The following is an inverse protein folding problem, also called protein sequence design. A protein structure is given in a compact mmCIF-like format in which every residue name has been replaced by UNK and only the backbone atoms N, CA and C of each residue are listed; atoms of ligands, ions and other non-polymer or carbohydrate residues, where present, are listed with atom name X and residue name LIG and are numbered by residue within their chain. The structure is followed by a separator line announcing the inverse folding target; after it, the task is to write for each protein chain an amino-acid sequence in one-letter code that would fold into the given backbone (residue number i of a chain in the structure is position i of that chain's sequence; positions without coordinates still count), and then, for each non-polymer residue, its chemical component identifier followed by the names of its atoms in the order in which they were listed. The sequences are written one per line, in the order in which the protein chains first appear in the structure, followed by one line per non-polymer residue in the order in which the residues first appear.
data_IF_987887063536
#
_entry.id   IF_987887063536
#
_cell.length_a   1.000
_cell.length_b   1.000
_cell.length_c   1.000
_cell.angle_alpha   90.00
_cell.angle_beta   90.00
_cell.angle_gamma   90.00
#
_symmetry.space_group_name_H-M   'P 1'
#
loop_
_entity.id
_entity.type
_entity.pdbx_description
1 polymer ?
#
# COMPACT_ATOMS: atom_id res chain seq x y z
N UNK A 1 -7.07 -5.66 10.08
CA UNK A 1 -6.04 -4.64 9.39
C UNK A 1 -4.93 -4.32 11.11
N UNK A 2 -5.55 -4.73 12.00
CA UNK A 2 -4.23 -4.39 13.27
C UNK A 2 -2.90 -5.17 13.61
N UNK A 3 -3.44 -6.61 12.88
CA UNK A 3 -2.71 -7.73 12.50
C UNK A 3 -1.02 -7.50 11.79
N UNK A 4 -1.79 -6.77 10.77
CA UNK A 4 -0.46 -6.44 10.09
C UNK A 4 0.28 -5.42 10.45
N UNK A 5 -0.51 -4.25 10.98
CA UNK A 5 0.42 -3.65 12.01
C UNK A 5 1.24 -3.64 12.43
N UNK A 6 0.65 -4.87 13.39
CA UNK A 6 1.77 -5.58 14.77
C UNK A 6 2.76 -6.27 13.77
N UNK A 7 2.49 -7.22 12.76
CA UNK A 7 3.48 -8.00 11.89
C UNK A 7 4.97 -7.05 11.24
N UNK A 8 4.41 -5.53 11.38
CA UNK A 8 5.26 -4.94 10.21
C UNK A 8 6.21 -3.88 11.56
N UNK A 9 5.09 -3.52 12.75
CA UNK A 9 6.03 -3.64 13.57
C UNK A 9 7.03 -4.45 14.25
N UNK A 10 6.70 -5.66 14.69
CA UNK A 10 7.54 -6.55 14.69
C UNK A 10 8.81 -6.68 13.66
N UNK A 11 8.62 -6.77 12.50
CA UNK A 11 9.65 -6.11 11.69
C UNK A 11 10.57 -5.49 11.82
N UNK A 12 10.05 -4.24 11.86
CA UNK A 12 10.61 -3.03 12.17
C UNK A 12 11.41 -2.85 13.26
N UNK A 13 11.32 -3.97 14.65
CA UNK A 13 12.13 -3.96 15.69
C UNK A 13 13.07 -4.59 15.73
N UNK A 14 12.90 -5.62 14.75
CA UNK A 14 13.89 -6.91 14.60
C UNK A 14 14.69 -6.54 13.48
N UNK A 15 14.61 -5.11 12.73
CA UNK A 15 16.12 -4.52 12.39
C UNK A 15 16.49 -3.17 13.07
N UNK A 16 15.78 -3.18 14.46
CA UNK A 16 16.27 -2.53 15.40
C UNK A 16 15.28 -1.50 15.27
N UNK A 17 14.29 -1.17 14.75
CA UNK A 17 13.98 0.56 15.21
C UNK A 17 13.05 0.44 16.75
N UNK A 18 13.16 1.41 17.22
CA UNK A 18 12.61 1.33 18.54
C UNK A 18 11.13 1.47 18.57
N UNK A 19 9.99 1.14 19.16
CA UNK A 19 8.79 1.45 19.17
C UNK A 19 8.54 3.03 19.07
N UNK A 20 9.38 3.50 19.84
CA UNK A 20 9.30 5.38 19.89
C UNK A 20 8.83 5.68 18.34
N UNK A 21 9.56 5.21 17.33
CA UNK A 21 10.22 5.26 15.85
C UNK A 21 8.42 5.04 15.42
N UNK A 22 7.89 4.44 15.82
CA UNK A 22 6.83 3.65 14.91
C UNK A 22 5.21 4.19 15.61
N UNK A 23 4.82 4.99 14.32
CA UNK A 23 3.11 5.53 14.82
C UNK A 23 2.55 4.82 13.63
N UNK A 24 1.28 4.13 14.90
CA UNK A 24 -0.03 3.49 14.42
C UNK A 24 -1.58 3.78 14.91
N UNK A 25 -1.56 4.79 15.91
CA UNK A 25 -2.82 5.18 16.10
C UNK A 25 -2.82 7.03 16.06
N UNK A 26 -1.25 7.71 16.67
CA UNK A 26 -1.57 9.21 16.80
C UNK A 26 -0.52 9.07 15.69
N UNK A 27 -0.05 11.04 15.91
CA UNK A 27 0.73 11.75 14.89
C UNK A 27 0.74 10.95 13.48
N UNK A 28 0.31 10.70 12.60
CA UNK A 28 -0.14 10.05 11.46
C UNK A 28 -0.34 11.00 9.96
N UNK A 29 -0.34 12.41 10.13
CA UNK A 29 -0.34 13.16 9.62
C UNK A 29 1.29 13.16 8.88
N UNK A 30 0.75 13.47 7.45
CA UNK A 30 2.07 14.14 6.70
C UNK A 30 1.49 14.75 5.77
N UNK A 31 2.67 15.47 4.97
CA UNK A 31 2.47 16.74 4.40
C UNK A 31 2.19 16.40 3.10
N UNK A 32 0.81 17.02 2.48
CA UNK A 32 0.67 16.38 1.04
C UNK A 32 1.09 17.52 0.34
N UNK A 33 1.14 17.81 -1.44
CA UNK A 33 1.04 18.60 -2.01
C UNK A 33 -0.25 19.31 -2.01
N UNK A 34 -1.57 18.81 -2.70
CA UNK A 34 -2.79 18.63 -3.24
C UNK A 34 -3.78 19.26 -1.93
N UNK A 35 -3.17 19.20 -0.64
CA UNK A 35 -4.24 18.92 0.77
C UNK A 35 -2.98 19.28 1.43
N UNK A 36 -3.44 20.27 2.55
CA UNK A 36 -2.74 20.19 3.58
C UNK A 36 -1.98 19.42 4.71
N UNK A 37 -2.58 18.00 4.47
CA UNK A 37 -2.08 16.58 5.18
C UNK A 37 -3.07 15.86 4.68
N UNK A 38 -2.13 13.90 4.93
CA UNK A 38 -2.44 12.82 4.71
C UNK A 38 -2.91 12.78 5.83
N UNK A 39 -3.51 11.75 6.70
CA UNK A 39 -3.61 10.73 7.60
C UNK A 39 -3.68 9.14 7.42
N UNK A 40 -2.00 8.94 7.36
CA UNK A 40 -2.06 7.65 7.16
C UNK A 40 -2.32 6.74 8.22
N UNK A 41 -1.36 5.22 7.40
CA UNK A 41 -2.14 4.01 8.83
C UNK A 41 -0.90 3.59 9.53
N UNK A 42 -0.01 3.81 9.47
CA UNK A 42 1.45 3.85 9.86
C UNK A 42 2.52 5.13 9.28
N UNK A 43 3.32 5.54 10.50
CA UNK A 43 4.32 6.68 9.59
C UNK A 43 5.38 6.24 10.69
N UNK A 44 6.80 5.44 9.99
CA UNK A 44 8.09 5.78 10.74
C UNK A 44 8.58 6.83 10.29
N UNK A 45 9.17 7.17 11.87
CA UNK A 45 10.24 8.47 11.69
C UNK A 45 11.16 7.43 12.83
N UNK A 46 12.70 8.48 12.37
CA UNK A 46 13.62 8.47 12.90
C UNK A 46 14.36 9.70 13.09
N UNK A 47 14.89 10.43 14.28
CA UNK A 47 15.49 11.73 14.31
C UNK A 47 14.95 13.10 13.32
N UNK A 48 13.36 12.75 13.20
CA UNK A 48 12.65 13.66 12.44
C UNK A 48 12.38 13.43 10.93
N UNK A 49 13.44 12.88 10.76
CA UNK A 49 13.58 12.03 9.15
C UNK A 49 12.04 10.79 8.72
N UNK A 50 11.15 11.04 7.89
CA UNK A 50 10.65 9.90 7.33
C UNK A 50 11.34 9.03 6.56
N UNK A 51 11.03 8.02 7.47
CA UNK A 51 11.79 6.68 6.82
C UNK A 51 10.50 5.39 6.20
N UNK A 52 9.67 5.52 6.62
CA UNK A 52 8.29 5.14 5.94
C UNK A 52 7.11 5.27 6.18
N UNK A 53 6.16 5.00 5.20
CA UNK A 53 4.94 5.28 5.48
C UNK A 53 3.88 4.40 4.73
N UNK A 54 2.70 4.04 5.62
CA UNK A 54 2.14 2.86 4.84
C UNK A 54 0.89 2.96 5.03
N UNK A 55 -0.44 2.20 3.93
CA UNK A 55 -1.40 2.33 3.85
C UNK A 55 -2.54 0.97 3.88
N UNK A 56 -2.75 0.50 4.58
CA UNK A 56 -3.70 -0.77 4.80
C UNK A 56 -5.04 -0.58 4.80
N UNK A 57 -5.34 -1.23 3.55
CA UNK A 57 -6.99 -1.34 3.05
C UNK A 57 -7.44 -2.93 2.93
N UNK A 58 -8.61 -2.87 3.15
CA UNK A 58 -9.53 -4.10 3.20
C UNK A 58 -11.00 -4.08 2.00
N UNK A 59 -11.30 -4.82 1.78
CA UNK A 59 -12.54 -5.00 0.62
C UNK A 59 -13.38 -6.17 0.66
N UNK A 60 -14.36 -5.66 1.06
CA UNK A 60 -15.51 -7.35 0.95
C UNK A 60 -16.61 -6.90 0.78
N UNK A 61 -17.52 -7.62 -0.25
CA UNK A 61 -19.18 -7.31 -0.57
C UNK A 61 -18.64 -6.42 -1.71
N UNK A 62 -19.53 -5.08 -1.70
CA UNK A 62 -19.76 -4.23 -2.70
C UNK A 62 -18.26 -3.78 -3.89
N UNK A 63 -17.86 -4.51 -4.68
CA UNK A 63 -17.08 -4.72 -5.46
C UNK A 63 -16.65 -3.63 -6.43
N UNK A 64 -17.62 -3.41 -6.91
CA UNK A 64 -17.58 -2.27 -8.12
C UNK A 64 -17.05 -1.27 -8.05
N UNK A 65 -18.00 -0.06 -6.95
CA UNK A 65 -18.09 1.22 -6.33
C UNK A 65 -16.92 1.61 -5.56
N UNK A 66 -16.39 0.20 -4.84
CA UNK A 66 -15.59 0.14 -4.10
C UNK A 66 -14.37 0.43 -4.42
N UNK A 67 -14.25 -0.65 -5.66
CA UNK A 67 -12.58 -0.55 -6.62
C UNK A 67 -12.16 0.81 -6.76
N UNK A 68 -13.15 1.53 -7.59
CA UNK A 68 -12.81 2.55 -7.77
C UNK A 68 -12.19 3.99 -6.69
N UNK A 69 -13.17 3.66 -5.57
CA UNK A 69 -13.31 4.55 -4.53
C UNK A 69 -11.39 4.22 -4.15
N UNK A 70 -10.83 3.44 -4.06
CA UNK A 70 -9.73 2.35 -3.82
C UNK A 70 -8.98 2.89 -4.45
N UNK A 71 -9.02 2.97 -5.97
CA UNK A 71 -8.09 2.97 -6.61
C UNK A 71 -7.63 4.48 -6.66
N UNK A 72 -8.79 5.68 -6.67
CA UNK A 72 -8.64 7.00 -6.43
C UNK A 72 -7.95 7.34 -5.11
N UNK A 73 -8.31 6.80 -4.17
CA UNK A 73 -7.26 6.70 -2.52
C UNK A 73 -5.96 6.06 -2.70
N UNK A 74 -5.79 5.26 -3.50
CA UNK A 74 -4.07 4.50 -3.72
C UNK A 74 -3.21 5.92 -4.50
N UNK A 75 -4.08 6.28 -6.03
CA UNK A 75 -3.47 7.33 -6.64
C UNK A 75 -3.19 8.45 -5.91
N UNK A 76 -4.50 8.98 -5.51
CA UNK A 76 -4.13 10.17 -4.74
C UNK A 76 -3.36 10.30 -3.30
N UNK A 77 -3.26 9.51 -2.88
CA UNK A 77 -2.03 9.59 -1.57
C UNK A 77 -0.72 9.29 -2.17
N UNK A 78 -0.62 8.23 -3.48
CA UNK A 78 0.89 8.20 -4.04
C UNK A 78 1.10 9.76 -4.54
N UNK A 79 0.38 10.10 -5.76
CA UNK A 79 0.74 11.64 -6.05
C UNK A 79 0.93 12.35 -4.93
N UNK A 80 -0.07 12.97 -4.29
CA UNK A 80 -0.20 13.62 -3.22
C UNK A 80 1.41 13.36 -2.45
N UNK A 81 1.80 13.20 -1.83
CA UNK A 81 3.12 12.64 -1.07
C UNK A 81 4.01 12.69 -1.80
N UNK A 82 4.32 11.69 -2.93
CA UNK A 82 5.44 12.41 -4.15
C UNK A 82 5.72 13.39 -4.83
N UNK A 83 4.31 14.27 -4.78
CA UNK A 83 4.87 15.91 -5.20
C UNK A 83 4.84 16.69 -3.88
N UNK A 84 4.79 16.17 -2.73
CA UNK A 84 5.06 16.91 -1.45
C UNK A 84 6.91 16.98 -1.49
N UNK A 85 7.18 15.70 -1.37
CA UNK A 85 8.66 15.70 -1.62
C UNK A 85 9.46 15.95 -2.50
N UNK A 86 8.77 15.70 -3.52
CA UNK A 86 9.68 16.97 -5.09
C UNK A 86 10.12 18.66 -4.22
N UNK A 87 8.97 18.56 -3.74
CA UNK A 87 8.71 20.34 -2.89
C UNK A 87 9.68 19.98 -2.00
N UNK A 88 10.32 19.36 -1.13
CA UNK A 88 11.26 18.99 0.06
C UNK A 88 10.36 19.26 1.29
N UNK A 89 9.28 18.28 1.38
CA UNK A 89 8.42 19.05 2.23
C UNK A 89 8.66 17.65 3.49
N UNK A 90 9.49 17.19 3.22
CA UNK A 90 10.39 15.78 3.93
C UNK A 90 11.73 15.91 4.33
N UNK A 91 12.31 17.30 4.23
CA UNK A 91 13.92 17.32 4.25
C UNK A 91 14.31 16.99 3.06
N UNK A 92 15.87 17.50 3.09
CA UNK A 92 16.56 17.16 1.96
C UNK A 92 16.98 15.37 1.89
N UNK A 93 17.15 14.64 0.54
CA UNK A 93 17.15 13.68 0.41
C UNK A 93 16.51 12.53 0.88
N UNK A 94 15.17 13.25 1.57
CA UNK A 94 14.52 12.00 2.27
C UNK A 94 13.56 11.32 0.84
N UNK A 95 14.18 10.07 1.02
CA UNK A 95 12.78 9.38 0.31
C UNK A 95 12.92 8.03 0.85
N UNK A 96 11.40 8.82 1.31
CA UNK A 96 10.77 7.35 2.56
C UNK A 96 9.99 6.65 1.61
N UNK A 97 10.10 5.25 2.02
CA UNK A 97 9.49 3.89 1.78
C UNK A 97 8.03 3.89 1.90
N UNK A 98 7.23 3.74 0.70
CA UNK A 98 5.82 4.21 0.44
C UNK A 98 5.31 2.48 0.45
N UNK A 99 4.49 2.11 1.43
CA UNK A 99 3.71 0.93 1.35
C UNK A 99 2.38 0.36 1.19
N UNK A 100 1.78 -0.18 0.17
CA UNK A 100 0.15 -0.44 0.24
C UNK A 100 0.25 -1.75 0.02
N UNK A 101 -0.71 -2.17 1.26
CA UNK A 101 -1.38 -3.11 1.26
C UNK A 101 -2.74 -3.44 0.95
N UNK A 102 -3.42 -4.37 0.31
CA UNK A 102 -4.65 -4.81 0.10
C UNK A 102 -5.12 -5.96 0.41
N UNK A 103 -6.02 -5.92 1.07
CA UNK A 103 -6.37 -7.21 1.50
C UNK A 103 -8.45 -7.31 0.74
N UNK A 104 -8.07 -8.09 -0.10
CA UNK A 104 -9.46 -8.63 -1.08
C UNK A 104 -10.23 -9.99 -0.58
N UNK A 105 -11.68 -9.71 -0.36
CA UNK A 105 -12.28 -10.46 -0.07
C UNK A 105 -12.01 -11.96 -1.23
N UNK A 106 -11.95 -12.72 -0.90
CA UNK A 106 -11.83 -14.32 -2.06
C UNK A 106 -13.13 -14.85 -1.86
N UNK A 107 -13.73 -14.61 -3.14
CA UNK A 107 -15.22 -15.06 -3.33
C UNK A 107 -14.85 -15.23 -4.82
N UNK A 108 -16.05 -16.33 -5.31
CA UNK A 108 -16.57 -15.83 -6.54
C UNK A 108 -17.04 -14.53 -7.17
N UNK A 109 -17.74 -13.76 -6.48
CA UNK A 109 -17.73 -11.76 -7.17
C UNK A 109 -16.56 -11.44 -7.58
N UNK A 110 -15.43 -11.62 -6.46
CA UNK A 110 -14.04 -10.70 -6.68
C UNK A 110 -13.11 -11.22 -7.77
N UNK A 111 -13.31 -12.94 -7.93
CA UNK A 111 -12.84 -13.48 -9.08
C UNK A 111 -13.22 -13.48 -10.30
N UNK A 112 -14.20 -13.39 -10.58
CA UNK A 112 -15.46 -13.63 -11.65
C UNK A 112 -15.00 -12.78 -12.55
N UNK A 113 -14.74 -12.45 -13.96
CA UNK A 113 -14.63 -11.18 -14.79
C UNK A 113 -15.74 -10.52 -15.26
N UNK A 114 -15.51 -8.88 -15.07
CA UNK A 114 -16.35 -7.80 -15.16
C UNK A 114 -16.22 -7.15 -16.72
N UNK A 115 -17.81 -7.05 -17.20
CA UNK A 115 -18.17 -6.34 -18.35
C UNK A 115 -17.06 -4.66 -17.68
N UNK A 116 -16.66 -4.47 -19.23
CA UNK A 116 -16.48 -2.40 -18.96
C UNK A 116 -17.31 -2.04 -20.20
N UNK A 117 -18.08 -0.90 -19.61
CA UNK A 117 -18.91 -0.03 -20.34
C UNK A 117 -17.83 1.78 -20.98
N UNK A 118 -17.69 0.98 -22.50
CA UNK A 118 -16.82 1.48 -23.43
C UNK A 118 -17.72 2.57 -24.79
N UNK A 119 -18.56 3.73 -24.23
CA UNK A 119 -19.82 3.92 -25.09
C UNK A 119 -18.96 5.25 -26.19
N UNK A 120 -17.96 5.32 -25.49
CA UNK A 120 -17.29 6.56 -27.02
C UNK A 120 -15.65 5.90 -27.45
N UNK A 121 -14.80 5.32 -26.13
CA UNK A 121 -13.43 4.93 -26.52
C UNK A 121 -13.15 3.43 -25.57
N UNK A 122 -12.17 2.63 -26.73
CA UNK A 122 -11.53 1.30 -26.10
C UNK A 122 -10.97 1.75 -24.48
N UNK A 123 -11.20 1.00 -24.00
CA UNK A 123 -10.16 0.80 -22.58
C UNK A 123 -8.70 0.13 -23.24
N UNK A 124 -7.46 0.22 -22.53
CA UNK A 124 -6.37 -0.53 -22.86
C UNK A 124 -7.01 -1.97 -22.54
N UNK A 125 -6.04 -2.67 -23.47
CA UNK A 125 -6.80 -4.25 -23.52
C UNK A 125 -6.16 -4.79 -22.59
N UNK A 126 -5.53 -4.64 -21.78
CA UNK A 126 -5.12 -5.36 -20.29
C UNK A 126 -6.36 -5.16 -19.20
N UNK A 127 -7.40 -4.24 -19.73
CA UNK A 127 -8.50 -4.17 -18.74
C UNK A 127 -9.60 -5.18 -19.15
N UNK A 128 -9.52 -5.79 -20.22
CA UNK A 128 -10.33 -6.47 -20.60
C UNK A 128 -10.30 -7.80 -19.88
N UNK A 129 -11.38 -8.42 -19.81
CA UNK A 129 -12.11 -9.66 -19.24
C UNK A 129 -11.63 -9.74 -17.93
N UNK A 130 -11.11 -8.46 -17.03
CA UNK A 130 -10.43 -8.64 -15.81
C UNK A 130 -11.17 -9.19 -14.79
N UNK A 131 -11.45 -9.48 -13.63
CA UNK A 131 -12.07 -9.69 -12.47
C UNK A 131 -11.78 -8.55 -11.59
N UNK A 132 -12.60 -8.14 -10.80
CA UNK A 132 -11.99 -7.28 -9.47
C UNK A 132 -10.26 -7.52 -8.89
N UNK A 133 -10.37 -8.89 -8.69
CA UNK A 133 -9.12 -8.74 -8.10
C UNK A 133 -7.86 -9.18 -9.29
N UNK A 134 -8.05 -9.40 -10.88
CA UNK A 134 -7.17 -8.85 -12.00
C UNK A 134 -6.93 -7.28 -12.15
N UNK A 135 -8.13 -6.72 -11.81
CA UNK A 135 -7.95 -4.80 -11.77
C UNK A 135 -7.26 -4.11 -10.24
N UNK A 136 -7.21 -5.19 -9.46
CA UNK A 136 -6.16 -4.99 -8.34
C UNK A 136 -4.57 -5.17 -8.36
N UNK A 137 -4.81 -6.36 -9.12
CA UNK A 137 -3.39 -6.89 -9.37
C UNK A 137 -2.95 -5.68 -10.12
N UNK A 138 -3.57 -5.21 -11.99
CA UNK A 138 -2.98 -4.43 -12.43
C UNK A 138 -2.51 -2.55 -12.12
N UNK A 139 -3.59 -2.61 -10.94
CA UNK A 139 -3.51 -1.03 -10.19
C UNK A 139 -2.53 -1.44 -9.25
N UNK A 140 -2.29 -2.35 -8.44
CA UNK A 140 -1.01 -1.95 -7.66
C UNK A 140 0.43 -2.30 -8.06
N UNK A 141 0.67 -2.98 -9.54
CA UNK A 141 1.55 -2.79 -10.38
C UNK A 141 1.64 -1.50 -10.73
N UNK A 142 0.88 -1.14 -11.11
CA UNK A 142 1.45 0.18 -11.93
C UNK A 142 1.34 1.39 -11.15
N UNK A 143 1.20 0.97 -9.64
CA UNK A 143 1.29 2.00 -8.35
C UNK A 143 3.08 1.96 -8.12
N UNK A 144 3.07 1.02 -8.21
CA UNK A 144 5.07 0.42 -8.16
C UNK A 144 5.71 0.87 -8.78
N UNK A 145 5.48 0.60 -10.43
CA UNK A 145 6.13 1.04 -12.05
C UNK A 145 6.14 2.32 -12.16
N UNK A 146 4.96 3.18 -11.54
CA UNK A 146 5.17 4.41 -11.80
C UNK A 146 5.81 5.32 -10.65
N UNK A 147 6.52 4.53 -9.61
CA UNK A 147 6.95 4.81 -8.53
C UNK A 147 5.79 6.12 -7.61
N UNK A 148 4.92 5.51 -7.28
CA UNK A 148 3.98 5.99 -6.12
C UNK A 148 4.17 5.67 -4.77
N UNK A 149 4.81 4.14 -4.87
CA UNK A 149 4.55 3.62 -3.67
C UNK A 149 6.06 2.20 -4.24
N UNK A 150 6.36 2.43 -3.41
CA UNK A 150 7.84 1.67 -3.09
C UNK A 150 7.82 -0.09 -3.50
N UNK A 151 6.54 -0.63 -2.67
CA UNK A 151 5.92 -1.57 -2.90
C UNK A 151 4.82 -1.80 -2.52
N UNK A 152 4.02 -2.85 -2.99
CA UNK A 152 2.52 -3.16 -2.66
C UNK A 152 2.12 -4.35 -2.54
N UNK A 153 1.29 -5.13 -1.52
CA UNK A 153 0.47 -6.47 -1.26
C UNK A 153 -0.71 -6.55 -1.91
N UNK A 154 -1.02 -7.51 -2.76
CA UNK A 154 -2.23 -7.98 -2.95
C UNK A 154 -2.70 -9.46 -1.98
N UNK A 155 -3.62 -9.41 -1.12
CA UNK A 155 -3.95 -10.36 -0.72
C UNK A 155 -5.20 -10.72 -0.61
N UNK A 156 -5.68 -11.62 -0.51
CA UNK A 156 -7.28 -12.48 -0.89
C UNK A 156 -7.35 -13.52 0.45
N UNK A 157 -8.52 -13.23 0.84
CA UNK A 157 -9.07 -14.32 1.80
C UNK A 157 -10.68 -14.57 1.96
N UNK A 158 -11.29 -15.31 2.07
CA UNK A 158 -12.53 -16.10 2.38
C UNK A 158 -12.80 -14.89 3.69
N UNK A 159 -14.20 -14.91 4.25
CA UNK A 159 -14.51 -14.09 5.12
C UNK A 159 -14.33 -14.97 6.66
N UNK A 160 -14.81 -16.42 6.61
CA UNK A 160 -14.22 -17.13 7.40
C UNK A 160 -13.01 -17.76 7.39
N UNK A 161 -11.77 -17.95 6.47
CA UNK A 161 -10.49 -17.90 7.02
C UNK A 161 -10.22 -16.79 7.07
N UNK A 162 -10.34 -15.77 6.73
CA UNK A 162 -9.54 -14.55 7.36
C UNK A 162 -9.91 -14.28 8.98
N UNK A 163 -10.94 -14.62 9.56
CA UNK A 163 -10.77 -14.88 10.87
C UNK A 163 -9.66 -15.49 11.78
N UNK A 164 -9.15 -16.79 11.00
CA UNK A 164 -7.87 -17.30 11.57
C UNK A 164 -6.87 -16.82 10.59
N UNK A 165 -6.23 -15.56 10.02
CA UNK A 165 -5.57 -15.15 9.85
C UNK A 165 -4.95 -16.33 8.63
N UNK A 166 -6.11 -16.93 7.81
CA UNK A 166 -5.44 -17.84 6.28
C UNK A 166 -5.59 -16.62 5.20
N UNK A 167 -4.67 -16.69 4.52
CA UNK A 167 -4.92 -16.24 3.13
C UNK A 167 -4.14 -16.18 2.06
N UNK A 168 -4.38 -15.60 1.36
CA UNK A 168 -3.77 -16.56 -0.22
C UNK A 168 -3.08 -15.15 -0.52
N UNK A 169 -2.06 -15.35 -1.73
CA UNK A 169 -1.05 -14.35 -2.49
C UNK A 169 -1.73 -14.76 -3.86
N UNK A 170 -2.24 -14.22 -4.55
CA UNK A 170 -2.81 -14.59 -6.08
C UNK A 170 -1.98 -14.39 -7.25
N UNK A 171 -0.84 -13.08 -6.89
CA UNK A 171 0.64 -13.42 -7.47
C UNK A 171 1.78 -12.73 -6.92
N UNK A 172 3.18 -13.48 -7.38
CA UNK A 172 3.95 -13.80 -6.34
C UNK A 172 4.64 -12.59 -6.74
N UNK A 173 4.89 -11.49 -7.35
CA UNK A 173 5.41 -10.26 -7.62
C UNK A 173 4.32 -8.97 -6.46
N UNK A 174 2.96 -9.07 -5.89
CA UNK A 174 2.60 -8.63 -5.22
C UNK A 174 2.56 -9.67 -3.99
N UNK A 175 3.38 -10.25 -3.31
CA UNK A 175 3.56 -11.52 -2.39
C UNK A 175 3.78 -10.48 -1.07
N UNK A 176 3.34 -11.11 0.15
CA UNK A 176 4.06 -10.16 1.18
C UNK A 176 5.56 -10.21 2.01
N UNK A 177 5.63 -11.56 1.44
CA UNK A 177 7.15 -11.59 1.40
C UNK A 177 8.36 -10.66 0.65
N UNK A 178 7.43 -10.54 -1.07
CA UNK A 178 8.18 -9.11 -1.26
C UNK A 178 8.08 -7.88 -0.79
N UNK A 179 6.77 -7.80 -0.26
CA UNK A 179 6.67 -6.15 0.46
C UNK A 179 7.44 -6.22 1.51
N UNK A 180 7.24 -7.31 2.58
CA UNK A 180 8.38 -6.85 3.83
C UNK A 180 9.73 -7.14 3.58
N UNK A 181 10.09 -8.04 2.60
CA UNK A 181 11.74 -7.55 2.42
C UNK A 181 12.28 -6.26 1.57
N UNK A 182 11.46 -5.66 0.90
CA UNK A 182 11.60 -4.58 0.30
C UNK A 182 11.25 -3.20 1.47
N UNK A 183 10.58 -3.51 2.67
CA UNK A 183 10.48 -2.54 3.92
C UNK A 183 12.25 -3.00 4.29
N UNK A 184 12.26 -4.21 4.61
CA UNK A 184 13.38 -4.45 5.69
C UNK A 184 14.38 -3.82 4.80
N UNK A 185 14.79 -4.27 3.70
CA UNK A 185 15.88 -4.07 2.96
C UNK A 185 16.16 -2.71 2.62
N UNK A 186 14.96 -1.79 2.74
CA UNK A 186 15.04 -0.29 3.03
C UNK A 186 15.80 0.09 4.51
N UNK A 187 15.49 -0.16 5.28
CA UNK A 187 15.01 0.50 6.77
C UNK A 187 16.39 -0.34 7.28
N UNK A 188 17.19 -1.15 6.81
CA UNK A 188 18.52 -1.81 7.04
C UNK A 188 19.75 -0.61 6.30
N UNK A 189 19.39 -0.38 4.95
CA UNK A 189 20.05 0.82 3.89
C UNK A 189 20.25 2.22 5.36
N UNK A 190 18.51 2.50 5.52
CA UNK A 190 18.42 3.66 6.34
C UNK A 190 19.67 3.70 7.35
N UNK A 191 19.16 2.77 8.12
CA UNK A 191 20.19 2.74 9.49
C UNK A 191 21.87 2.70 9.27
N UNK A 192 22.42 2.40 8.03
CA UNK A 192 23.27 2.33 8.07
C UNK A 192 24.26 3.21 7.45
N UNK A 193 22.98 4.62 6.97
CA UNK A 193 24.08 5.66 6.47
C UNK A 193 23.49 7.13 7.84
N UNK A 194 23.58 6.48 9.12
CA UNK A 194 23.24 6.79 10.03
C UNK A 194 24.28 6.97 10.94
N UNK A 195 25.41 5.76 10.69
CA UNK A 195 26.22 5.18 11.62
C UNK A 195 27.56 5.93 10.83
#
# INVERSE_FOLDING_TARGET
MNGFCHLITELLQQNGLEKEHIHIEKKLELPGYFRPTKKWDMVVLFEERLVAALEFKSMAGSFGNNFNNRAEEALGAGIDVKMAASKGAFGRDSRPWLGWLMLLEDSRKSTTPVSVKEPHFKVLPEFQGKSIAGRFELLLRKLVNEELFSAAALLMSSREAGQTGQYTEPVKDLAMRQFLSSLSGHVQRFRTQLR
#
